data_IF_968755544995
#
_entry.id   IF_968755544995
#
_cell.length_a   1.000
_cell.length_b   1.000
_cell.length_c   1.000
_cell.angle_alpha   90.00
_cell.angle_beta   90.00
_cell.angle_gamma   90.00
#
_symmetry.space_group_name_H-M   'P 1'
#
loop_
_entity.id
_entity.type
_entity.pdbx_description
1 polymer ?
#
# COMPACT_ATOMS: atom_id res chain seq x y z
N UNK A 1 26.94 -8.77 9.35
CA UNK A 1 25.86 -7.52 9.24
C UNK A 1 26.90 -6.46 9.00
N UNK A 2 25.74 -5.30 7.93
CA UNK A 2 26.83 -4.78 7.05
C UNK A 2 27.62 -3.77 7.82
N UNK A 3 26.81 -3.32 9.15
CA UNK A 3 27.02 -2.11 10.13
C UNK A 3 28.47 -2.17 10.96
N UNK A 4 28.20 -4.19 11.57
CA UNK A 4 29.31 -4.19 12.64
C UNK A 4 28.68 -4.02 13.61
N UNK A 5 27.39 -4.33 14.10
CA UNK A 5 27.29 -3.21 15.18
C UNK A 5 25.56 -4.67 15.71
N UNK A 6 25.78 -4.59 17.71
CA UNK A 6 25.23 -5.44 18.15
C UNK A 6 23.47 -5.03 17.78
N UNK A 7 22.70 -5.71 18.12
CA UNK A 7 21.40 -5.64 18.02
C UNK A 7 21.06 -4.48 19.52
N UNK A 8 21.44 -4.46 20.56
CA UNK A 8 21.17 -3.14 21.21
C UNK A 8 22.02 -1.87 21.39
N UNK A 9 23.09 -1.78 20.40
CA UNK A 9 22.95 -0.35 19.58
C UNK A 9 22.48 -0.48 18.15
N UNK A 10 21.73 -0.88 17.92
CA UNK A 10 20.54 -0.51 16.76
C UNK A 10 19.83 0.37 17.16
N UNK A 11 19.92 1.51 16.27
CA UNK A 11 19.18 3.19 16.46
C UNK A 11 18.59 3.05 15.19
N UNK A 12 17.61 4.36 15.31
CA UNK A 12 16.56 4.89 13.84
C UNK A 12 17.12 4.86 13.09
N UNK A 13 18.47 5.06 13.05
CA UNK A 13 19.34 5.64 11.46
C UNK A 13 20.28 4.59 11.09
N UNK A 14 20.35 3.84 11.53
CA UNK A 14 20.85 2.16 11.43
C UNK A 14 20.09 1.73 10.32
N UNK A 15 18.75 2.12 10.38
CA UNK A 15 17.67 1.58 8.89
C UNK A 15 18.00 2.31 7.61
N UNK A 16 17.86 1.41 6.45
CA UNK A 16 17.36 2.95 5.26
C UNK A 16 16.06 3.66 5.32
N UNK A 17 14.94 3.14 5.94
CA UNK A 17 14.18 4.48 6.12
C UNK A 17 14.38 4.82 7.64
N UNK A 18 14.22 6.07 7.54
CA UNK A 18 14.04 6.87 9.12
C UNK A 18 12.99 6.57 9.48
N UNK A 19 11.88 6.00 9.47
CA UNK A 19 10.91 5.41 10.76
C UNK A 19 10.76 3.85 10.33
N UNK A 20 12.06 3.13 10.05
CA UNK A 20 11.72 1.52 10.27
C UNK A 20 9.73 1.65 10.11
N UNK A 21 10.31 1.89 8.73
CA UNK A 21 8.72 2.10 8.11
C UNK A 21 8.73 0.54 7.31
N UNK A 22 9.61 0.83 6.12
CA UNK A 22 10.06 -0.45 4.82
C UNK A 22 11.41 -1.73 5.37
N UNK A 23 10.89 -2.51 4.40
CA UNK A 23 12.00 -3.35 5.19
C UNK A 23 13.51 -2.55 4.43
N UNK A 24 14.47 -2.73 5.54
CA UNK A 24 15.72 -2.34 5.10
C UNK A 24 16.54 -3.13 3.69
N UNK A 25 17.24 -2.56 3.29
CA UNK A 25 18.20 -3.49 2.04
C UNK A 25 18.95 -5.12 2.56
N UNK A 26 18.07 -5.56 2.83
CA UNK A 26 18.56 -7.36 2.94
C UNK A 26 18.58 -8.38 2.14
N UNK A 27 18.39 -8.04 0.99
CA UNK A 27 18.70 -8.29 -0.24
C UNK A 27 19.92 -8.05 -1.43
N UNK A 28 20.06 -9.05 -1.69
CA UNK A 28 21.29 -8.85 -2.98
C UNK A 28 20.79 -8.62 -4.47
N UNK A 29 19.70 -9.03 -4.62
CA UNK A 29 19.22 -8.83 -6.12
C UNK A 29 18.73 -7.56 -6.57
N UNK A 30 19.47 -6.93 -7.37
CA UNK A 30 19.15 -5.91 -8.13
C UNK A 30 17.76 -6.16 -8.82
N UNK A 31 16.71 -5.53 -8.46
CA UNK A 31 15.18 -5.70 -9.09
C UNK A 31 15.23 -4.65 -9.63
N UNK A 32 15.99 -3.45 -9.93
CA UNK A 32 15.58 -2.33 -10.83
C UNK A 32 16.01 -2.56 -12.06
N UNK A 33 17.41 -3.64 -11.98
CA UNK A 33 17.43 -4.19 -13.43
C UNK A 33 16.73 -4.36 -14.17
N UNK A 34 15.62 -5.40 -14.09
CA UNK A 34 14.77 -5.89 -14.68
C UNK A 34 13.54 -4.46 -15.36
N UNK A 35 13.48 -3.68 -14.83
CA UNK A 35 12.70 -2.16 -15.30
C UNK A 35 13.94 -1.58 -16.30
N UNK A 36 15.04 -1.42 -16.74
CA UNK A 36 15.56 -1.17 -17.50
C UNK A 36 15.49 -1.32 -18.62
N UNK A 37 14.52 0.20 -19.21
CA UNK A 37 14.29 0.05 -20.70
C UNK A 37 12.75 -0.67 -20.77
N UNK A 38 12.31 -0.59 -19.48
CA UNK A 38 10.54 -1.13 -20.14
C UNK A 38 9.93 0.69 -19.23
N UNK A 39 8.85 0.03 -19.80
CA UNK A 39 8.04 1.94 -19.20
C UNK A 39 6.75 1.17 -17.98
N UNK A 40 7.24 1.57 -17.12
CA UNK A 40 6.15 1.33 -16.09
C UNK A 40 4.77 1.30 -16.26
N UNK A 41 4.34 2.62 -16.42
CA UNK A 41 3.26 2.54 -17.07
C UNK A 41 2.13 1.40 -18.13
N UNK A 42 3.43 1.47 -19.03
CA UNK A 42 2.68 0.33 -20.28
C UNK A 42 2.39 -0.92 -18.88
N UNK A 43 3.38 -1.58 -18.55
CA UNK A 43 3.32 -2.34 -17.84
C UNK A 43 2.06 -2.33 -16.68
N UNK A 44 1.49 -1.40 -15.85
CA UNK A 44 0.33 -0.92 -15.13
C UNK A 44 -0.79 -1.32 -16.33
N UNK A 45 -0.44 -0.23 -17.74
CA UNK A 45 -2.08 -0.56 -18.48
C UNK A 45 -1.85 -2.03 -18.68
N UNK A 46 -0.83 -3.22 -19.21
CA UNK A 46 -1.09 -4.62 -19.18
C UNK A 46 -1.61 -5.09 -17.94
N UNK A 47 -1.17 -4.79 -16.91
CA UNK A 47 -1.86 -5.22 -15.73
C UNK A 47 -3.54 -5.44 -15.21
N UNK A 48 -3.94 -3.92 -15.78
CA UNK A 48 -5.21 -3.58 -15.63
C UNK A 48 -6.54 -4.20 -16.92
N UNK A 49 -5.55 -3.96 -17.98
CA UNK A 49 -5.87 -5.02 -19.22
C UNK A 49 -6.33 -6.08 -19.13
N UNK A 50 -5.27 -6.97 -18.32
CA UNK A 50 -5.41 -8.56 -18.27
C UNK A 50 -6.59 -8.78 -17.31
N UNK A 51 -6.83 -8.19 -16.34
CA UNK A 51 -8.31 -8.26 -15.69
C UNK A 51 -9.60 -7.57 -16.16
N UNK A 52 -9.58 -7.33 -17.48
CA UNK A 52 -10.72 -5.92 -18.14
C UNK A 52 -10.97 -4.82 -16.93
N UNK A 53 -9.71 -3.86 -16.69
CA UNK A 53 -10.07 -2.95 -15.67
C UNK A 53 -9.56 -1.77 -16.83
N UNK A 54 -10.27 -1.26 -17.56
CA UNK A 54 -9.58 -0.10 -18.61
C UNK A 54 -8.90 1.31 -17.80
N UNK A 55 -7.97 1.41 -18.15
CA UNK A 55 -7.29 2.79 -17.75
C UNK A 55 -6.82 3.87 -18.45
N UNK A 56 -7.09 3.81 -20.09
CA UNK A 56 -6.34 4.61 -20.71
C UNK A 56 -6.41 6.00 -20.45
N UNK A 57 -8.20 6.36 -20.12
CA UNK A 57 -8.50 7.86 -19.96
C UNK A 57 -7.83 8.33 -19.16
N UNK A 58 -7.56 7.67 -17.96
CA UNK A 58 -6.63 7.95 -16.90
C UNK A 58 -5.20 8.46 -17.44
N UNK A 59 -5.39 7.35 -17.38
CA UNK A 59 -2.98 7.48 -18.10
C UNK A 59 -2.95 9.13 -18.54
N UNK A 60 -4.28 9.13 -19.79
CA UNK A 60 -3.83 10.10 -20.56
C UNK A 60 -4.39 11.84 -19.92
N UNK A 61 -4.88 11.63 -18.71
CA UNK A 61 -5.66 13.19 -18.08
C UNK A 61 -4.31 13.25 -16.84
N UNK A 62 -3.47 11.96 -16.49
CA UNK A 62 -2.55 11.84 -15.32
C UNK A 62 -0.98 12.51 -15.73
N UNK A 63 -0.55 13.14 -14.39
CA UNK A 63 0.82 13.86 -14.52
C UNK A 63 1.74 13.07 -14.00
N UNK A 64 2.43 12.28 -14.61
CA UNK A 64 3.06 11.37 -14.54
C UNK A 64 4.74 10.92 -14.05
N UNK A 65 5.08 11.59 -14.86
CA UNK A 65 6.47 12.19 -15.09
C UNK A 65 7.32 13.29 -13.83
N UNK A 66 8.48 13.57 -13.44
CA UNK A 66 9.21 14.14 -12.77
C UNK A 66 9.34 15.66 -13.65
N UNK A 67 8.79 16.84 -13.01
CA UNK A 67 9.48 18.32 -13.34
C UNK A 67 9.75 19.29 -12.34
N UNK A 68 10.71 20.12 -12.74
CA UNK A 68 10.93 20.89 -11.44
C UNK A 68 9.45 21.72 -11.18
N UNK A 69 9.68 21.97 -9.34
CA UNK A 69 8.85 21.90 -9.07
C UNK A 69 7.32 21.21 -8.47
N UNK A 70 7.06 20.15 -9.37
CA UNK A 70 6.20 19.09 -8.81
C UNK A 70 6.10 18.37 -7.31
N UNK A 71 4.92 18.37 -7.13
CA UNK A 71 4.38 17.86 -6.21
C UNK A 71 5.68 16.21 -5.96
N UNK A 72 6.26 15.69 -4.46
CA UNK A 72 7.17 14.58 -4.59
C UNK A 72 6.25 13.42 -4.53
N UNK A 73 4.83 13.67 -3.62
CA UNK A 73 3.99 12.69 -2.95
C UNK A 73 3.33 12.29 -4.18
N UNK A 74 2.90 11.09 -4.41
CA UNK A 74 2.05 10.19 -5.54
C UNK A 74 0.74 10.14 -4.91
N UNK A 75 -0.08 10.44 -5.77
CA UNK A 75 -1.43 10.38 -5.10
C UNK A 75 -2.76 10.49 -6.23
N UNK A 76 -3.83 10.01 -6.44
CA UNK A 76 -5.25 9.90 -7.17
C UNK A 76 -5.94 10.37 -6.73
N UNK A 77 -6.95 11.47 -7.55
CA UNK A 77 -7.63 12.28 -7.57
C UNK A 77 -9.12 11.88 -8.23
N UNK A 78 -10.40 12.02 -7.59
CA UNK A 78 -11.31 12.34 -8.49
C UNK A 78 -11.84 13.58 -7.95
N UNK A 79 -11.77 14.47 -9.45
CA UNK A 79 -11.91 16.04 -9.54
C UNK A 79 -13.51 16.34 -9.71
N UNK A 80 -14.33 15.48 -10.19
CA UNK A 80 -15.24 15.63 -10.48
C UNK A 80 -16.86 14.31 -9.83
N UNK A 81 -16.42 13.74 -9.04
CA UNK A 81 -16.48 12.67 -8.69
C UNK A 81 -17.87 11.30 -9.64
N UNK A 82 -16.97 12.05 -10.70
CA UNK A 82 -17.49 11.37 -12.06
C UNK A 82 -16.33 10.52 -12.61
N UNK A 83 -15.99 11.15 -14.05
CA UNK A 83 -15.52 10.49 -14.88
C UNK A 83 -13.81 11.07 -14.95
N UNK A 84 -13.55 12.15 -14.24
CA UNK A 84 -12.15 13.06 -14.40
C UNK A 84 -11.58 12.80 -13.10
N UNK A 85 -10.86 11.47 -13.44
CA UNK A 85 -10.13 10.50 -12.45
C UNK A 85 -8.57 11.02 -13.15
N UNK A 86 -7.63 11.34 -12.07
CA UNK A 86 -6.17 11.63 -12.28
C UNK A 86 -5.14 11.31 -11.47
N UNK A 87 -3.86 10.76 -11.69
CA UNK A 87 -2.78 10.44 -11.35
C UNK A 87 -1.93 11.49 -11.11
N UNK A 88 -1.44 11.99 -10.21
CA UNK A 88 0.16 12.46 -9.91
C UNK A 88 0.99 11.48 -9.80
N UNK A 89 2.05 11.55 -10.45
CA UNK A 89 2.97 10.56 -9.77
C UNK A 89 4.66 11.02 -10.42
N UNK A 90 5.77 10.87 -10.22
CA UNK A 90 7.30 10.83 -10.41
C UNK A 90 7.69 9.66 -11.01
N UNK A 91 7.57 9.38 -11.65
CA UNK A 91 7.40 7.28 -12.41
C UNK A 91 8.97 7.76 -12.61
N UNK A 92 9.47 6.59 -12.73
CA UNK A 92 11.37 6.06 -12.68
C UNK A 92 10.93 4.39 -12.52
N UNK A 93 12.10 3.75 -13.85
CA UNK A 93 11.79 2.85 -13.89
C UNK A 93 12.55 1.62 -12.88
N UNK A 94 11.81 1.47 -11.66
CA UNK A 94 12.08 0.77 -10.68
C UNK A 94 11.15 0.02 -9.65
N UNK A 95 11.42 -1.28 -8.98
CA UNK A 95 10.42 -1.59 -8.37
C UNK A 95 8.93 -0.43 -7.52
N UNK A 96 10.09 0.19 -7.03
CA UNK A 96 9.48 0.88 -5.91
C UNK A 96 8.03 1.61 -6.79
N UNK A 97 8.52 2.48 -8.22
CA UNK A 97 7.75 2.70 -9.36
C UNK A 97 6.68 1.65 -9.67
N UNK A 98 6.85 0.78 -9.52
CA UNK A 98 5.81 -0.24 -10.38
C UNK A 98 4.90 -0.63 -9.21
N UNK A 99 5.15 -1.00 -7.66
CA UNK A 99 4.67 -0.95 -6.64
C UNK A 99 3.36 0.58 -6.59
N UNK A 100 4.41 1.46 -6.76
CA UNK A 100 3.55 2.93 -6.41
C UNK A 100 2.47 3.13 -7.34
N UNK A 101 2.80 2.89 -8.86
CA UNK A 101 1.91 3.16 -9.88
C UNK A 101 0.80 1.96 -9.79
N UNK A 102 1.07 0.62 -9.73
CA UNK A 102 -0.41 0.20 -9.32
C UNK A 102 -1.06 0.40 -7.97
N UNK A 103 -0.49 0.20 -7.10
CA UNK A 103 -1.17 1.17 -6.01
C UNK A 103 -2.16 2.40 -6.30
N UNK A 104 -1.50 3.41 -6.90
CA UNK A 104 -2.44 4.75 -7.43
C UNK A 104 -3.81 4.40 -8.53
N UNK A 105 -2.72 3.16 -9.28
CA UNK A 105 -4.36 2.96 -10.22
C UNK A 105 -5.31 2.19 -9.59
N UNK A 106 -5.02 1.63 -8.61
CA UNK A 106 -6.00 0.38 -7.99
C UNK A 106 -6.73 1.59 -7.33
N UNK A 107 -6.66 2.67 -6.94
CA UNK A 107 -7.72 3.96 -6.36
C UNK A 107 -8.40 4.59 -7.58
N UNK A 108 -7.74 4.83 -8.89
CA UNK A 108 -8.74 5.25 -9.94
C UNK A 108 -9.21 4.21 -10.57
N UNK A 109 -9.34 2.55 -10.66
CA UNK A 109 -10.34 1.88 -11.12
C UNK A 109 -11.21 1.68 -9.89
N UNK A 110 -10.80 2.19 -8.42
CA UNK A 110 -12.00 2.35 -7.65
C UNK A 110 -12.67 3.29 -7.87
N UNK A 111 -12.70 4.27 -7.97
CA UNK A 111 -13.31 5.69 -8.25
C UNK A 111 -14.27 5.66 -9.66
N UNK A 112 -13.42 5.14 -10.68
CA UNK A 112 -13.77 5.13 -12.01
C UNK A 112 -15.15 3.81 -12.08
N UNK A 113 -15.08 2.83 -11.59
CA UNK A 113 -16.18 1.90 -12.05
C UNK A 113 -17.46 1.78 -10.67
N UNK A 114 -17.35 2.75 -9.49
CA UNK A 114 -18.38 3.14 -8.67
C UNK A 114 -19.67 3.26 -9.74
N UNK A 115 -20.48 2.83 -9.37
CA UNK A 115 -22.09 2.85 -10.26
C UNK A 115 -22.24 4.41 -10.12
N UNK A 116 -22.29 5.46 -11.34
CA UNK A 116 -22.74 6.47 -11.44
C UNK A 116 -24.36 6.91 -11.53
N UNK A 117 -25.57 5.81 -11.49
CA UNK A 117 -26.85 5.75 -10.98
C UNK A 117 -26.66 6.47 -9.57
N UNK A 118 -25.77 5.57 -8.75
CA UNK A 118 -25.88 6.20 -7.05
C UNK A 118 -25.81 7.86 -7.25
N UNK A 119 -26.44 8.26 -5.91
CA UNK A 119 -26.73 9.85 -5.31
C UNK A 119 -25.28 9.98 -5.15
N UNK A 120 -24.92 11.78 -5.64
CA UNK A 120 -23.30 11.94 -5.64
C UNK A 120 -22.53 12.08 -4.37
N UNK A 121 -23.31 11.70 -3.39
CA UNK A 121 -23.37 11.69 -1.95
C UNK A 121 -22.16 10.08 -1.47
N UNK A 122 -23.13 9.40 -2.61
CA UNK A 122 -22.56 7.86 -2.24
C UNK A 122 -21.68 7.10 -3.22
N UNK A 123 -20.87 8.39 -4.42
CA UNK A 123 -19.80 7.77 -4.98
C UNK A 123 -18.65 7.91 -4.55
N UNK A 124 -18.33 7.32 -3.79
CA UNK A 124 -17.18 7.39 -2.78
C UNK A 124 -17.06 6.07 -2.33
N UNK A 125 -15.83 5.69 -1.54
CA UNK A 125 -15.53 3.93 -1.27
C UNK A 125 -16.29 3.88 -0.18
N UNK A 126 -16.97 2.86 0.52
CA UNK A 126 -17.25 2.29 2.14
C UNK A 126 -16.33 3.11 2.87
N UNK A 127 -15.56 3.10 3.03
CA UNK A 127 -14.36 3.73 3.61
C UNK A 127 -13.26 3.96 3.54
N UNK A 128 -12.55 5.21 3.76
CA UNK A 128 -10.89 5.29 2.98
C UNK A 128 -10.47 3.74 3.21
N UNK A 129 -10.37 2.95 4.06
CA UNK A 129 -9.60 2.04 4.31
C UNK A 129 -9.78 0.85 2.85
N UNK A 130 -11.00 0.62 2.57
CA UNK A 130 -11.61 0.32 1.18
C UNK A 130 -11.00 0.40 0.11
N UNK A 131 -10.50 1.89 -0.07
CA UNK A 131 -10.11 2.19 -1.46
C UNK A 131 -8.19 1.66 -1.13
N UNK A 132 -7.62 2.24 0.25
CA UNK A 132 -6.90 1.34 0.45
C UNK A 132 -6.22 0.23 0.64
N UNK A 133 -7.15 -0.85 0.37
CA UNK A 133 -7.33 -2.31 0.38
C UNK A 133 -6.95 -2.69 -1.12
N UNK A 134 -7.61 -1.91 -2.12
CA UNK A 134 -7.71 -2.21 -3.45
C UNK A 134 -6.19 -1.71 -4.21
N UNK A 135 -5.61 -0.78 -3.48
CA UNK A 135 -4.58 -0.21 -3.88
C UNK A 135 -3.31 -0.99 -3.24
N UNK A 136 -3.28 -1.01 -2.28
CA UNK A 136 -2.55 -2.41 -1.50
C UNK A 136 -2.54 -3.53 -2.24
N UNK A 137 -3.58 -4.28 -2.73
CA UNK A 137 -3.75 -5.74 -3.26
C UNK A 137 -3.13 -5.66 -4.57
N UNK A 138 -3.22 -4.14 -5.38
CA UNK A 138 -2.70 -3.87 -6.55
C UNK A 138 -1.25 -3.47 -6.64
N UNK A 139 -0.52 -2.83 -5.62
CA UNK A 139 0.40 -2.52 -5.53
C UNK A 139 1.50 -3.91 -5.00
N UNK A 140 0.85 -4.76 -4.11
CA UNK A 140 1.82 -5.27 -3.67
C UNK A 140 1.95 -6.76 -5.24
N UNK A 141 1.65 -6.82 -6.41
CA UNK A 141 1.93 -7.62 -7.50
C UNK A 141 3.04 -6.64 -8.06
N UNK A 142 3.83 -5.99 -7.89
CA UNK A 142 4.99 -5.66 -8.22
C UNK A 142 6.00 -6.78 -7.20
N UNK A 143 4.98 -7.48 -6.24
CA UNK A 143 6.03 -8.59 -5.39
C UNK A 143 5.73 -9.67 -5.41
N UNK A 144 4.79 -10.02 -6.41
CA UNK A 144 4.18 -11.49 -6.75
C UNK A 144 5.02 -11.81 -7.99
N UNK A 145 5.28 -13.09 -8.03
CA UNK A 145 6.18 -13.94 -9.02
C UNK A 145 5.25 -14.12 -10.04
N UNK A 146 3.72 -13.91 -9.75
CA UNK A 146 2.88 -14.08 -11.32
C UNK A 146 3.12 -12.95 -11.98
N UNK A 147 2.99 -11.85 -11.34
CA UNK A 147 3.25 -10.69 -12.10
C UNK A 147 4.29 -10.57 -13.41
N UNK A 148 5.70 -11.03 -12.49
CA UNK A 148 7.06 -11.04 -13.45
C UNK A 148 6.85 -11.79 -14.35
N UNK A 149 5.54 -12.91 -14.39
CA UNK A 149 5.59 -14.21 -15.47
C UNK A 149 4.59 -13.85 -16.20
N UNK A 150 3.32 -13.16 -15.86
CA UNK A 150 2.07 -12.98 -17.39
C UNK A 150 2.76 -11.20 -17.59
N UNK A 151 3.27 -10.28 -16.88
CA UNK A 151 3.13 -8.92 -17.22
C UNK A 151 4.74 -8.92 -17.70
N UNK A 152 5.69 -8.71 -17.03
CA UNK A 152 6.64 -8.76 -17.09
C UNK A 152 7.80 -9.32 -17.95
N UNK A 153 6.84 -10.53 -18.41
CA UNK A 153 7.29 -11.56 -18.96
C UNK A 153 8.92 -11.82 -19.09
N UNK A 154 9.21 -12.44 -18.04
CA UNK A 154 10.14 -13.04 -17.33
C UNK A 154 10.46 -14.27 -17.60
N UNK A 155 11.76 -14.74 -17.92
CA UNK A 155 12.60 -16.21 -17.85
C UNK A 155 11.89 -17.08 -16.84
N UNK A 156 12.03 -18.39 -16.37
CA UNK A 156 11.27 -19.29 -15.95
C UNK A 156 12.82 -19.37 -14.42
N UNK A 157 13.76 -19.41 -15.18
CA UNK A 157 15.13 -19.72 -14.63
C UNK A 157 15.18 -18.31 -13.61
N UNK A 158 15.00 -16.83 -13.96
CA UNK A 158 15.06 -15.68 -13.11
C UNK A 158 13.36 -15.83 -11.85
N UNK A 159 12.22 -16.11 -12.16
CA UNK A 159 11.09 -16.44 -11.40
C UNK A 159 11.56 -17.30 -10.28
N UNK A 160 12.16 -18.83 -10.95
CA UNK A 160 12.79 -19.65 -9.58
C UNK A 160 13.67 -18.71 -8.84
N UNK A 161 14.32 -18.07 -8.89
CA UNK A 161 15.55 -17.45 -8.20
C UNK A 161 14.77 -16.57 -7.14
N UNK A 162 14.20 -15.54 -7.96
CA UNK A 162 13.35 -14.05 -7.11
C UNK A 162 11.89 -14.62 -6.52
N UNK A 163 11.35 -15.36 -7.02
CA UNK A 163 9.69 -15.95 -6.34
C UNK A 163 10.04 -16.30 -4.53
N UNK A 164 11.09 -16.87 -4.37
CA UNK A 164 11.11 -17.12 -2.51
C UNK A 164 11.51 -16.02 -2.01
N UNK A 165 12.35 -15.12 -2.66
CA UNK A 165 12.91 -13.87 -1.97
C UNK A 165 12.29 -12.82 -2.21
N UNK A 166 11.11 -12.39 -3.14
CA UNK A 166 10.07 -11.67 -3.41
C UNK A 166 8.96 -12.55 -2.15
N UNK A 167 8.88 -13.24 -1.63
CA UNK A 167 7.60 -13.88 -0.71
C UNK A 167 8.47 -13.41 0.84
N UNK A 168 9.85 -13.47 0.99
CA UNK A 168 10.59 -13.25 2.44
C UNK A 168 10.19 -11.61 2.20
N UNK A 169 10.89 -10.62 0.94
CA UNK A 169 10.07 -9.23 1.30
C UNK A 169 9.16 -8.84 1.37
N UNK A 170 8.17 -9.87 1.04
CA UNK A 170 6.51 -9.34 1.16
C UNK A 170 6.04 -9.45 2.62
N UNK A 171 6.84 -10.81 3.11
CA UNK A 171 6.77 -10.87 4.52
C UNK A 171 6.97 -10.01 5.70
N UNK A 172 8.35 -9.81 5.45
CA UNK A 172 8.84 -8.63 6.26
C UNK A 172 8.51 -7.00 5.93
N UNK A 173 8.25 -6.84 4.88
CA UNK A 173 7.46 -5.80 4.46
C UNK A 173 5.76 -5.66 5.43
N UNK A 174 4.97 -6.53 5.27
CA UNK A 174 3.91 -6.37 5.91
C UNK A 174 3.98 -6.27 7.74
N UNK A 175 4.87 -7.43 8.23
CA UNK A 175 5.65 -7.59 9.69
C UNK A 175 6.08 -5.99 10.50
N UNK A 176 6.68 -5.21 9.34
CA UNK A 176 7.61 -3.79 9.70
C UNK A 176 6.49 -2.73 9.40
N UNK A 177 5.91 -3.02 8.53
CA UNK A 177 4.62 -1.96 8.48
C UNK A 177 3.41 -1.75 9.45
N UNK A 178 3.19 -3.50 10.14
CA UNK A 178 1.91 -3.91 10.78
C UNK A 178 2.77 -2.99 12.20
N UNK A 179 3.82 -3.07 12.72
CA UNK A 179 4.09 -2.67 13.88
C UNK A 179 4.35 -1.03 13.64
N UNK A 180 4.64 -0.50 12.49
CA UNK A 180 5.19 0.94 12.29
C UNK A 180 3.66 1.83 12.95
N UNK A 181 2.51 0.93 11.66
CA UNK A 181 1.11 1.69 11.95
C UNK A 181 0.63 1.24 13.16
N UNK A 182 0.66 0.31 13.96
CA UNK A 182 0.37 0.64 15.61
C UNK A 182 1.62 1.10 16.42
N UNK A 183 1.99 1.39 16.12
CA UNK A 183 3.31 3.02 17.03
C UNK A 183 2.74 4.23 17.12
N UNK A 184 2.80 4.31 15.33
CA UNK A 184 1.84 5.71 14.83
C UNK A 184 0.67 5.81 15.60
N UNK A 185 -0.33 4.87 15.30
CA UNK A 185 -1.62 5.00 15.84
C UNK A 185 -1.93 5.16 17.55
N UNK A 186 -1.09 4.20 18.01
CA UNK A 186 -1.28 4.55 19.53
C UNK A 186 -0.56 5.71 20.04
N UNK A 187 0.18 6.67 19.60
CA UNK A 187 0.91 7.69 19.67
C UNK A 187 0.63 8.48 19.03
N UNK A 188 -0.63 8.35 18.14
CA UNK A 188 -1.42 9.77 17.69
C UNK A 188 -2.83 9.93 18.44
N UNK A 189 -3.32 9.06 18.59
CA UNK A 189 -4.31 8.53 19.50
C UNK A 189 -3.97 9.47 20.87
N UNK A 190 -2.85 9.15 21.75
CA UNK A 190 -2.33 9.95 22.82
C UNK A 190 -2.40 11.62 22.73
N UNK A 191 -1.82 11.92 21.81
CA UNK A 191 -1.69 13.09 21.41
C UNK A 191 -2.24 14.04 20.88
N UNK A 192 -3.73 13.17 20.39
CA UNK A 192 -5.20 14.01 20.43
C UNK A 192 -5.78 14.45 21.36
N UNK A 193 -5.76 13.19 22.50
CA UNK A 193 -6.09 13.08 23.81
C UNK A 193 -5.82 14.31 24.40
N UNK A 194 -4.49 14.58 24.59
CA UNK A 194 -3.92 15.42 25.31
C UNK A 194 -2.44 16.36 24.65
N UNK A 195 -3.14 17.68 23.75
CA UNK A 195 -1.66 17.70 22.84
C UNK A 195 -0.65 18.95 23.51
N UNK A 196 -1.12 19.80 24.91
CA UNK A 196 -0.17 20.57 25.46
C UNK A 196 0.88 19.52 26.89
N UNK A 197 0.82 18.04 26.87
CA UNK A 197 1.41 17.12 27.52
C UNK A 197 2.83 17.49 27.24
N UNK A 198 3.47 17.65 28.28
CA UNK A 198 5.11 18.01 28.33
C UNK A 198 6.00 16.55 27.92
N UNK A 199 5.66 15.44 28.00
CA UNK A 199 6.45 14.46 27.42
C UNK A 199 5.52 13.71 26.31
N UNK A 200 5.04 14.51 25.21
CA UNK A 200 5.44 13.68 23.60
C UNK A 200 6.57 13.44 23.32
N UNK A 201 7.24 13.83 23.66
CA UNK A 201 8.43 13.11 22.89
C UNK A 201 8.99 12.03 23.71
N UNK A 202 8.59 11.56 25.07
CA UNK A 202 9.18 10.60 25.66
C UNK A 202 7.91 9.32 25.21
N UNK A 203 6.65 9.99 24.95
CA UNK A 203 5.71 9.44 24.82
C UNK A 203 6.45 7.93 23.49
N UNK A 204 6.36 9.33 22.27
CA UNK A 204 7.01 8.70 20.62
C UNK A 204 8.02 7.83 20.96
N UNK A 205 9.05 8.07 21.70
CA UNK A 205 10.16 6.97 21.82
C UNK A 205 9.89 5.53 22.74
N UNK A 206 9.09 6.08 24.09
CA UNK A 206 8.70 4.68 24.73
C UNK A 206 7.85 3.87 23.60
N UNK A 207 6.73 4.56 22.74
CA UNK A 207 5.74 3.78 21.75
C UNK A 207 6.91 2.69 21.09
N UNK A 208 7.65 3.40 20.24
CA UNK A 208 8.19 3.04 19.27
C UNK A 208 9.47 1.88 19.76
N UNK A 209 10.14 1.85 21.12
CA UNK A 209 10.33 0.76 22.03
C UNK A 209 10.02 -0.28 22.01
N UNK A 210 7.92 -0.07 22.76
CA UNK A 210 7.34 -0.95 22.87
C UNK A 210 7.02 -2.28 21.85
N UNK A 211 6.57 -1.37 20.67
CA UNK A 211 6.09 -1.70 19.65
C UNK A 211 6.93 -1.94 18.21
N UNK A 212 7.99 -1.45 18.00
CA UNK A 212 9.09 -1.31 17.12
C UNK A 212 10.23 -2.30 17.70
N UNK A 213 10.45 -1.74 18.93
CA UNK A 213 11.94 -2.41 19.35
C UNK A 213 13.05 -1.49 18.93
N UNK A 214 12.71 -0.73 18.77
CA UNK A 214 14.29 0.49 18.51
C UNK A 214 14.25 1.02 19.58
N UNK A 215 15.63 0.92 19.96
CA UNK A 215 16.43 1.79 21.07
C UNK A 215 16.85 3.16 20.42
N UNK A 216 16.09 4.26 20.72
CA UNK A 216 16.49 5.36 20.65
C UNK A 216 17.32 5.96 22.15
N UNK A 217 18.82 7.04 21.23
CA UNK A 217 19.31 7.53 22.30
C UNK A 217 18.87 8.39 23.25
N UNK A 218 18.96 8.86 24.53
CA UNK A 218 18.48 9.06 25.59
C UNK A 218 18.40 10.79 25.40
N UNK A 219 19.41 11.67 24.31
CA UNK A 219 19.76 12.90 24.00
C UNK A 219 18.57 13.28 22.63
N UNK A 220 18.16 12.20 22.38
CA UNK A 220 16.71 12.26 21.33
C UNK A 220 15.45 12.95 21.58
N UNK A 221 15.43 12.18 23.15
CA UNK A 221 14.36 12.77 23.65
C UNK A 221 13.13 14.04 23.82
N UNK A 222 14.00 15.19 24.04
CA UNK A 222 14.03 16.61 23.87
C UNK A 222 13.67 16.82 22.57
N UNK A 223 13.54 15.87 21.31
CA UNK A 223 13.32 16.66 20.53
C UNK A 223 12.15 15.87 19.81
N UNK A 224 10.96 16.80 19.11
CA UNK A 224 9.88 16.37 18.57
C UNK A 224 9.82 15.93 17.14
N UNK A 225 10.62 14.81 17.25
CA UNK A 225 10.93 13.85 15.78
C UNK A 225 9.60 13.78 15.39
N UNK A 226 8.68 12.89 15.87
CA UNK A 226 7.06 12.54 15.32
C UNK A 226 6.70 13.92 14.75
N UNK A 227 7.07 15.01 15.00
CA UNK A 227 6.63 16.36 13.84
C UNK A 227 6.91 16.37 12.35
N UNK A 228 8.08 15.43 12.72
CA UNK A 228 8.62 15.23 11.25
C UNK A 228 8.03 14.47 9.68
N UNK A 229 6.84 13.64 10.71
CA UNK A 229 6.10 12.95 9.62
C UNK A 229 5.26 13.65 9.08
N UNK A 230 5.38 13.86 7.67
CA UNK A 230 4.05 14.50 7.21
C UNK A 230 2.50 14.40 7.37
N UNK A 231 2.10 13.25 7.62
CA UNK A 231 0.72 12.28 7.43
C UNK A 231 -0.13 13.48 9.08
N UNK A 232 0.95 13.80 10.03
CA UNK A 232 0.29 14.62 10.97
C UNK A 232 -0.56 15.91 10.45
N UNK A 233 0.48 15.94 9.37
CA UNK A 233 -0.12 17.92 8.39
C UNK A 233 -0.57 17.65 7.23
N UNK A 234 -1.28 16.71 6.78
CA UNK A 234 -1.36 16.66 5.72
C UNK A 234 -2.99 15.07 5.92
N UNK A 235 -3.09 14.30 6.76
CA UNK A 235 -3.57 13.82 6.71
C UNK A 235 -4.30 12.77 8.47
N UNK A 236 -4.25 13.42 9.46
CA UNK A 236 -4.10 12.98 10.81
C UNK A 236 -5.16 11.97 10.78
N UNK A 237 -5.23 11.19 11.79
CA UNK A 237 -6.07 10.18 12.19
C UNK A 237 -6.50 8.98 10.73
N UNK A 238 -4.94 9.27 9.60
CA UNK A 238 -5.38 8.03 8.36
C UNK A 238 -4.55 6.53 8.47
N UNK A 239 -3.03 6.85 9.36
CA UNK A 239 -2.62 5.68 9.36
C UNK A 239 -3.44 3.97 9.66
N UNK A 240 -4.36 3.97 10.65
CA UNK A 240 -5.42 3.27 10.81
C UNK A 240 -5.54 2.34 9.90
N UNK A 241 -6.11 3.13 8.55
CA UNK A 241 -6.57 2.88 7.45
C UNK A 241 -5.69 2.16 6.47
N UNK A 242 -4.01 2.11 6.59
CA UNK A 242 -3.43 1.20 6.15
C UNK A 242 -3.53 -0.47 6.86
N UNK A 243 -3.31 -0.31 7.85
CA UNK A 243 -3.56 -1.59 8.25
C UNK A 243 -4.94 -2.49 8.22
N UNK A 244 -5.99 -1.46 8.84
CA UNK A 244 -7.00 -2.37 8.05
C UNK A 244 -7.17 -2.34 6.71
N UNK A 245 -6.87 -1.28 5.30
CA UNK A 245 -6.80 -1.99 4.52
C UNK A 245 -5.87 -3.55 3.76
N UNK A 246 -4.86 -3.67 4.09
CA UNK A 246 -3.76 -4.95 4.40
C UNK A 246 -4.74 -5.76 4.96
N UNK A 247 -5.43 -6.04 6.15
CA UNK A 247 -6.30 -6.91 6.15
C UNK A 247 -7.41 -7.43 5.50
N UNK A 248 -7.91 -6.31 4.45
CA UNK A 248 -8.92 -6.60 3.58
C UNK A 248 -8.11 -7.11 2.41
N UNK A 249 -7.83 -6.61 2.08
CA UNK A 249 -6.57 -6.72 0.30
C UNK A 249 -6.25 -8.44 0.59
N UNK A 250 -5.57 -8.89 2.06
CA UNK A 250 -4.98 -10.13 2.21
C UNK A 250 -6.47 -11.26 2.34
N UNK A 251 -7.42 -10.74 2.95
CA UNK A 251 -8.86 -11.69 2.84
C UNK A 251 -9.55 -11.64 1.26
N UNK A 252 -9.81 -10.36 0.78
CA UNK A 252 -10.14 -10.87 -1.04
C UNK A 252 -9.42 -11.59 -1.69
N UNK A 253 -8.01 -11.52 -1.68
CA UNK A 253 -6.49 -12.44 -2.10
C UNK A 253 -6.87 -13.75 -2.12
N UNK A 254 -7.33 -14.62 -0.23
CA UNK A 254 -7.52 -15.68 -0.31
C UNK A 254 -9.08 -15.76 -1.11
N UNK A 255 -10.49 -15.60 -0.97
CA UNK A 255 -11.10 -15.29 -1.54
C UNK A 255 -11.33 -15.39 -2.62
N UNK A 256 -10.64 -14.35 -3.65
CA UNK A 256 -10.26 -14.68 -5.10
C UNK A 256 -9.73 -16.25 -5.29
N UNK A 257 -8.21 -16.53 -4.82
CA UNK A 257 -7.57 -18.16 -4.83
C UNK A 257 -8.89 -19.06 -4.83
N UNK A 258 -9.41 -18.65 -3.78
CA UNK A 258 -10.42 -19.70 -3.38
C UNK A 258 -11.26 -20.19 -4.42
N UNK A 259 -12.14 -18.76 -4.73
CA UNK A 259 -13.36 -18.62 -5.40
C UNK A 259 -13.88 -18.60 -6.53
N UNK A 260 -12.25 -17.63 -6.94
CA UNK A 260 -12.80 -16.87 -8.25
C UNK A 260 -11.83 -17.46 -9.29
N UNK A 261 -10.48 -17.88 -9.20
CA UNK A 261 -9.33 -17.89 -9.54
C UNK A 261 -8.07 -17.95 -9.03
N UNK A 262 -7.34 -19.09 -9.17
CA UNK A 262 -6.50 -19.43 -8.86
C UNK A 262 -4.85 -18.45 -8.90
N UNK A 263 -5.17 -18.11 -10.00
CA UNK A 263 -4.57 -17.05 -10.75
C UNK A 263 -5.13 -15.52 -10.78
N UNK A 264 -4.15 -14.47 -9.85
CA UNK A 264 -4.61 -13.21 -9.66
C UNK A 264 -4.81 -12.39 -10.69
N UNK A 265 -3.90 -12.85 -12.60
CA UNK A 265 -3.94 -11.90 -13.46
C UNK A 265 -5.01 -12.88 -14.31
N UNK A 266 -6.15 -11.83 -14.09
CA UNK A 266 -7.40 -13.35 -14.21
C UNK A 266 -8.69 -12.44 -14.76
N UNK A 267 -9.21 -12.14 -15.84
CA UNK A 267 -10.56 -11.35 -16.04
C UNK A 267 -11.99 -11.38 -15.03
N UNK A 268 -11.53 -12.82 -14.66
CA UNK A 268 -12.97 -12.68 -13.06
C UNK A 268 -12.29 -12.33 -12.41
N UNK A 269 -11.26 -11.84 -11.84
CA UNK A 269 -10.97 -11.06 -11.05
C UNK A 269 -11.16 -9.77 -10.97
N UNK A 270 -10.88 -8.87 -12.23
CA UNK A 270 -11.74 -7.56 -11.93
C UNK A 270 -13.18 -7.80 -12.24
N UNK A 271 -13.84 -8.66 -12.42
CA UNK A 271 -15.22 -8.95 -12.45
C UNK A 271 -15.58 -9.03 -11.20
N UNK A 272 -15.14 -9.60 -10.06
CA UNK A 272 -15.34 -9.54 -8.72
C UNK A 272 -15.11 -8.21 -8.00
N UNK A 273 -13.85 -7.48 -8.38
CA UNK A 273 -13.65 -5.60 -8.42
C UNK A 273 -14.95 -5.04 -8.33
N UNK A 274 -15.15 -4.73 -9.91
CA UNK A 274 -16.06 -4.46 -10.37
C UNK A 274 -17.67 -4.33 -9.69
N UNK A 275 -18.14 -5.39 -9.52
CA UNK A 275 -19.38 -5.96 -9.19
C UNK A 275 -19.33 -5.97 -7.44
N UNK A 276 -18.45 -6.02 -7.42
CA UNK A 276 -18.78 -6.74 -5.67
C UNK A 276 -17.98 -5.50 -4.33
N UNK A 277 -16.90 -4.71 -5.44
CA UNK A 277 -15.98 -3.88 -4.72
C UNK A 277 -16.08 -2.38 -4.97
N UNK A 278 -16.35 -1.82 -6.28
CA UNK A 278 -16.69 -0.65 -6.93
C UNK A 278 -18.29 -0.28 -7.03
N UNK A 279 -18.60 -1.09 -7.70
CA UNK A 279 -20.04 -0.68 -7.85
C UNK A 279 -20.77 -0.42 -7.03
N UNK A 280 -20.70 -0.79 -5.55
CA UNK A 280 -21.27 -0.31 -4.63
C UNK A 280 -20.91 1.11 -3.92
N UNK A 281 -19.98 1.46 -4.26
CA UNK A 281 -19.49 2.97 -3.75
C UNK A 281 -19.89 2.57 -2.30
N UNK A 282 -20.61 3.67 -1.81
CA UNK A 282 -20.59 3.82 -0.33
C UNK A 282 -21.90 3.55 0.31
N UNK A 283 -22.54 2.61 -1.32
CA UNK A 283 -23.92 2.20 -0.40
C UNK A 283 -24.22 1.77 0.59
N UNK A 284 -23.14 0.56 1.09
CA UNK A 284 -22.72 0.14 2.34
C UNK A 284 -22.17 -0.10 3.23
N UNK A 285 -21.98 -0.06 4.67
CA UNK A 285 -21.38 0.53 5.31
C UNK A 285 -19.90 -0.35 4.98
N UNK A 286 -18.65 -0.28 5.49
CA UNK A 286 -17.75 -0.82 4.89
C UNK A 286 -17.66 -2.55 5.21
N UNK A 287 -18.02 -3.08 6.39
CA UNK A 287 -18.46 -4.00 7.02
C UNK A 287 -19.27 -4.92 6.58
N UNK A 288 -20.32 -4.63 5.92
CA UNK A 288 -21.50 -4.98 5.17
C UNK A 288 -20.74 -5.17 3.82
N UNK A 289 -19.98 -4.09 3.68
CA UNK A 289 -19.22 -4.44 1.99
C UNK A 289 -18.51 -5.78 2.48
N UNK A 290 -17.34 -5.84 2.82
CA UNK A 290 -16.73 -7.27 2.85
C UNK A 290 -17.44 -8.30 3.07
N UNK A 291 -18.58 -8.44 4.30
CA UNK A 291 -19.39 -9.39 4.35
C UNK A 291 -20.05 -9.63 3.39
N UNK A 292 -20.71 -8.90 2.43
CA UNK A 292 -21.65 -9.30 0.63
C UNK A 292 -19.87 -9.80 -0.22
N UNK A 293 -19.13 -9.08 -0.24
CA UNK A 293 -17.74 -9.72 -1.06
C UNK A 293 -17.19 -10.96 -0.94
N UNK A 294 -16.98 -11.02 0.15
CA UNK A 294 -16.11 -12.51 0.88
C UNK A 294 -16.95 -13.44 1.59
N UNK A 295 -17.98 -13.11 1.91
CA UNK A 295 -19.22 -14.04 2.89
C UNK A 295 -18.69 -14.09 4.25
N UNK A 296 -17.60 -13.29 4.30
CA UNK A 296 -17.58 -12.84 6.11
C UNK A 296 -16.86 -11.58 6.96
N UNK A 297 -16.92 -11.69 7.87
CA UNK A 297 -16.28 -10.18 8.22
C UNK A 297 -15.05 -10.01 8.32
N UNK A 298 -14.62 -8.87 8.15
CA UNK A 298 -13.13 -8.52 8.24
C UNK A 298 -12.49 -9.13 8.84
N UNK A 299 -11.53 -10.06 8.75
CA UNK A 299 -10.53 -10.80 9.82
C UNK A 299 -9.34 -10.32 9.60
N UNK A 300 -8.87 -11.00 10.99
CA UNK A 300 -6.86 -10.54 10.50
C UNK A 300 -6.15 -11.57 10.40
N UNK A 301 -7.00 -12.85 10.78
CA UNK A 301 -6.52 -14.11 10.27
C UNK A 301 -5.67 -14.15 9.17
N UNK A 302 -6.62 -13.63 7.75
CA UNK A 302 -5.70 -13.15 6.35
C UNK A 302 -4.28 -13.11 6.43
N UNK A 303 -4.15 -11.16 6.94
CA UNK A 303 -3.30 -10.81 6.88
C UNK A 303 -1.99 -11.82 7.82
N UNK A 304 -2.64 -12.13 9.00
CA UNK A 304 -1.58 -13.03 9.48
C UNK A 304 -0.85 -14.44 8.88
N UNK A 305 -1.49 -15.00 8.21
CA UNK A 305 -1.16 -15.92 7.07
C UNK A 305 -0.65 -15.56 6.49
N UNK A 306 -0.77 -14.24 5.84
CA UNK A 306 0.43 -13.69 5.18
C UNK A 306 2.38 -13.71 5.74
N UNK A 307 2.10 -13.91 7.19
CA UNK A 307 3.28 -13.49 8.42
C UNK A 307 3.89 -14.72 8.20
N UNK A 308 3.03 -15.78 8.08
CA UNK A 308 3.76 -17.27 8.09
C UNK A 308 4.64 -17.95 7.10
#
# INVERSE_FOLDING_TARGET
LKLKISKEEMRPWHYSDLWFQEVPEIETYDYDSIFKGKEIISLVKKTYDSINLDIVDIIERSDLYERKGKNQHAFTISIDTENDIRVLENIRPTVKWAETTLHEYGHAVYDKYIDKSLPTVLRGPAHTFTTEAVAMFFGRRARDAEWYEKIVNLDGSILKEIEPRLKKLLKYQLAITARWIIAFVFFERELYKNPEREDLNNLWYDTLQELQFINPPEERRKYPDWAAKIHFGIAPVYYHNYLLGEMMASQMESYLKENVSRELINKNVGEFFVERIFKPGSKYRWDELIEKATGKPLNPKFLANQLE
#
